data_IF_404696967988
#
_entry.id   IF_404696967988
#
_cell.length_a   1.000
_cell.length_b   1.000
_cell.length_c   1.000
_cell.angle_alpha   90.00
_cell.angle_beta   90.00
_cell.angle_gamma   90.00
#
_symmetry.space_group_name_H-M   'P 1'
#
loop_
_entity.id
_entity.type
_entity.pdbx_description
1 polymer ?
#
# COMPACT_ATOMS: atom_id res chain seq x y z
N UNK A 1 60.04 -47.70 23.25
CA UNK A 1 60.31 -46.37 24.00
C UNK A 1 58.62 -45.86 23.83
N UNK A 2 58.49 -45.83 25.37
CA UNK A 2 56.93 -44.61 25.94
C UNK A 2 57.17 -43.37 25.55
N UNK A 3 56.24 -42.08 25.30
CA UNK A 3 56.16 -40.98 25.80
C UNK A 3 54.75 -40.90 25.05
N UNK A 4 53.94 -40.56 26.14
CA UNK A 4 52.39 -39.43 26.50
C UNK A 4 53.68 -38.40 26.83
N UNK A 5 52.46 -36.96 26.16
CA UNK A 5 52.02 -36.56 27.09
C UNK A 5 50.82 -36.27 27.54
N UNK A 6 50.19 -36.20 28.33
CA UNK A 6 48.75 -35.72 28.93
C UNK A 6 48.82 -34.36 28.83
N UNK A 7 47.55 -33.81 27.97
CA UNK A 7 47.55 -32.05 28.49
C UNK A 7 46.02 -32.27 28.65
N UNK A 8 45.37 -32.23 29.65
CA UNK A 8 44.38 -31.32 30.66
C UNK A 8 44.33 -29.78 30.33
N UNK A 9 43.52 -29.57 29.44
CA UNK A 9 42.31 -27.99 29.65
C UNK A 9 41.55 -28.12 29.41
N UNK A 10 40.98 -27.90 30.60
CA UNK A 10 39.93 -26.46 30.53
C UNK A 10 39.05 -26.57 30.38
N UNK A 11 37.58 -26.42 30.69
CA UNK A 11 36.26 -25.50 30.96
C UNK A 11 35.29 -25.60 30.06
N UNK A 12 34.64 -26.80 30.04
CA UNK A 12 32.95 -26.77 29.31
C UNK A 12 32.54 -25.29 29.92
N UNK A 13 31.99 -24.31 29.01
CA UNK A 13 31.14 -23.64 29.35
C UNK A 13 30.86 -22.68 28.11
N UNK A 14 30.19 -23.31 26.85
CA UNK A 14 29.48 -22.92 25.80
C UNK A 14 28.17 -21.67 26.29
N UNK A 15 28.12 -21.17 26.62
CA UNK A 15 26.95 -20.14 27.31
C UNK A 15 26.28 -19.98 25.62
N UNK A 16 25.45 -20.87 25.28
CA UNK A 16 24.56 -20.75 24.17
C UNK A 16 23.57 -19.77 24.36
N UNK A 17 23.51 -18.27 24.70
CA UNK A 17 22.87 -17.49 24.64
C UNK A 17 21.58 -17.26 23.46
N UNK A 18 20.37 -18.81 23.62
CA UNK A 18 19.54 -18.72 22.74
C UNK A 18 18.55 -17.46 22.54
N UNK A 19 18.37 -16.71 21.90
CA UNK A 19 16.80 -16.03 21.15
C UNK A 19 16.34 -15.01 21.94
N UNK A 20 15.91 -14.01 21.32
CA UNK A 20 14.54 -13.25 21.69
C UNK A 20 15.10 -12.42 20.17
N UNK A 21 15.04 -13.07 19.10
CA UNK A 21 14.49 -12.44 17.93
C UNK A 21 13.33 -11.82 17.96
N UNK A 22 13.31 -10.40 17.94
CA UNK A 22 11.87 -9.63 18.23
C UNK A 22 11.35 -10.24 16.79
N UNK A 23 10.25 -11.14 17.46
CA UNK A 23 9.14 -11.58 15.96
C UNK A 23 8.78 -10.08 16.18
N UNK A 24 8.86 -9.20 15.34
CA UNK A 24 7.94 -8.35 14.65
C UNK A 24 6.90 -9.15 14.39
N UNK A 25 5.85 -8.89 14.49
CA UNK A 25 4.27 -9.38 13.86
C UNK A 25 4.25 -8.70 12.92
N UNK A 26 4.69 -8.85 11.70
CA UNK A 26 4.37 -8.35 9.91
C UNK A 26 3.14 -8.37 10.12
N UNK A 27 2.27 -7.88 10.81
CA UNK A 27 0.97 -7.99 10.30
C UNK A 27 0.67 -7.73 9.25
N UNK A 28 0.15 -8.96 8.68
CA UNK A 28 0.13 -9.33 7.16
C UNK A 28 -0.86 -7.87 6.50
N UNK A 29 -0.36 -7.44 5.34
CA UNK A 29 -1.26 -6.26 4.54
C UNK A 29 -1.95 -7.41 4.11
N UNK A 30 -3.56 -7.06 4.56
CA UNK A 30 -4.81 -7.47 4.09
C UNK A 30 -5.38 -6.75 2.74
N UNK A 31 -5.77 -8.10 1.64
CA UNK A 31 -6.53 -7.31 0.52
C UNK A 31 -7.90 -7.62 1.17
N UNK A 32 -8.43 -6.10 0.99
CA UNK A 32 -9.59 -5.55 0.96
C UNK A 32 -10.75 -6.35 -0.07
N UNK A 33 -11.01 -7.28 0.24
CA UNK A 33 -12.20 -8.47 -0.79
C UNK A 33 -13.45 -8.02 -1.21
N UNK A 34 -14.30 -7.67 -1.40
CA UNK A 34 -16.33 -7.52 -0.81
C UNK A 34 -16.34 -7.42 -2.51
N UNK A 35 -17.46 -8.67 -2.31
CA UNK A 35 -18.39 -8.72 -3.78
C UNK A 35 -17.31 -9.23 -4.67
N UNK A 36 -16.17 -10.11 -4.41
CA UNK A 36 -14.98 -10.79 -5.24
C UNK A 36 -14.26 -9.63 -6.02
N UNK A 37 -14.25 -8.24 -5.81
CA UNK A 37 -13.69 -7.28 -6.42
C UNK A 37 -12.57 -6.42 -4.81
N UNK A 38 -11.37 -5.87 -5.17
CA UNK A 38 -10.64 -5.74 -4.50
C UNK A 38 -11.14 -4.02 -3.91
N UNK A 39 -11.88 -3.62 -2.90
CA UNK A 39 -12.36 -2.76 -2.28
C UNK A 39 -11.15 -2.14 -1.67
N UNK A 40 -9.65 -2.49 -1.43
CA UNK A 40 -9.03 -1.37 -1.16
C UNK A 40 -7.74 -2.70 -0.85
N UNK A 41 -6.92 -1.48 0.27
CA UNK A 41 -6.00 -2.65 1.13
C UNK A 41 -5.52 -1.59 2.62
N UNK A 42 -5.68 -2.93 4.32
CA UNK A 42 -5.69 -2.52 5.18
C UNK A 42 -4.22 -3.08 5.69
N UNK A 43 -3.94 -2.20 6.65
CA UNK A 43 -2.72 -2.63 7.39
C UNK A 43 -1.34 -2.00 6.66
N UNK A 44 -1.35 -0.72 5.99
CA UNK A 44 -0.34 -0.61 5.41
C UNK A 44 0.31 0.09 6.41
N UNK A 45 1.65 0.04 6.81
CA UNK A 45 2.54 0.26 7.83
C UNK A 45 3.40 1.35 6.65
N UNK A 46 3.32 2.65 7.61
CA UNK A 46 4.22 3.46 6.85
C UNK A 46 4.69 4.26 8.41
N UNK A 47 5.89 3.77 8.45
CA UNK A 47 7.08 4.76 9.29
C UNK A 47 6.22 4.38 10.75
N UNK A 48 5.75 2.54 11.05
CA UNK A 48 5.25 2.71 12.41
C UNK A 48 4.08 3.27 12.94
N UNK A 49 3.44 3.28 11.53
CA UNK A 49 1.66 3.97 11.85
C UNK A 49 1.19 3.06 10.62
N UNK A 50 -0.38 2.49 11.09
CA UNK A 50 -1.38 1.46 10.33
C UNK A 50 -2.07 2.47 9.30
N UNK A 51 -2.10 2.23 7.87
CA UNK A 51 -2.90 2.81 7.35
C UNK A 51 -4.05 2.13 6.51
N UNK A 52 -5.35 2.24 6.05
CA UNK A 52 -6.56 1.58 5.57
C UNK A 52 -6.56 2.51 4.06
N UNK A 53 -6.80 1.88 3.43
CA UNK A 53 -6.49 2.54 1.99
C UNK A 53 -7.71 1.83 1.19
N UNK A 54 -9.01 2.65 0.68
CA UNK A 54 -10.24 2.52 -0.05
C UNK A 54 -9.74 2.87 -1.54
N UNK A 55 -10.57 1.99 -2.36
CA UNK A 55 -10.73 2.53 -3.46
C UNK A 55 -12.13 2.84 -3.89
N UNK A 56 -12.41 4.09 -4.40
CA UNK A 56 -14.11 4.62 -4.23
C UNK A 56 -13.90 4.83 -6.40
N UNK A 57 -14.80 4.77 -6.75
CA UNK A 57 -15.29 5.06 -8.01
C UNK A 57 -15.86 6.50 -8.35
N UNK A 58 -16.07 7.20 -8.81
CA UNK A 58 -16.52 8.31 -8.86
C UNK A 58 -15.87 9.43 -8.81
N UNK A 59 -16.30 10.64 -8.90
CA UNK A 59 -15.54 12.02 -8.82
C UNK A 59 -14.74 12.59 -7.82
N UNK A 60 -13.74 12.73 -7.62
CA UNK A 60 -12.67 13.18 -6.04
C UNK A 60 -13.67 14.34 -5.36
N UNK A 61 -14.04 15.15 -5.26
CA UNK A 61 -14.80 16.10 -4.91
C UNK A 61 -16.14 15.51 -4.06
N UNK A 62 -17.17 13.95 -5.13
CA UNK A 62 -18.10 13.45 -4.41
C UNK A 62 -17.65 12.36 -2.93
N UNK A 63 -16.03 12.09 -3.21
CA UNK A 63 -16.07 11.28 -2.44
C UNK A 63 -14.75 11.35 -1.65
N UNK A 64 -14.13 12.28 -1.53
CA UNK A 64 -12.99 13.05 -0.87
C UNK A 64 -13.57 14.18 0.32
N UNK A 65 -13.16 13.92 1.43
CA UNK A 65 -13.82 14.76 2.48
C UNK A 65 -12.41 16.43 2.88
N UNK A 66 -13.80 17.20 2.35
CA UNK A 66 -13.09 18.81 1.44
C UNK A 66 -12.66 19.81 1.90
N UNK A 67 -12.23 19.57 3.95
CA UNK A 67 -11.77 20.05 4.56
C UNK A 67 -9.81 19.71 4.04
N UNK A 68 -9.48 18.92 3.47
CA UNK A 68 -8.51 18.01 3.34
C UNK A 68 -7.79 18.64 2.01
N UNK A 69 -6.98 19.19 2.39
CA UNK A 69 -5.46 19.80 1.32
C UNK A 69 -5.00 18.72 1.00
N UNK A 70 -5.34 17.34 0.29
CA UNK A 70 -4.73 16.13 -0.41
C UNK A 70 -4.49 15.89 0.68
N UNK A 71 -3.41 14.54 0.91
CA UNK A 71 -2.92 13.91 1.74
C UNK A 71 -1.15 14.20 1.98
N UNK A 72 -0.73 14.88 0.55
CA UNK A 72 0.60 15.54 1.12
C UNK A 72 1.73 14.58 0.75
N UNK A 73 2.88 14.41 1.33
CA UNK A 73 3.85 13.36 1.28
C UNK A 73 3.33 11.92 2.07
N UNK A 74 2.00 11.88 2.50
CA UNK A 74 1.75 10.30 2.94
C UNK A 74 0.82 9.82 1.69
N UNK A 75 0.49 10.57 0.43
CA UNK A 75 -0.13 9.89 -0.49
C UNK A 75 1.39 9.10 -1.29
N UNK A 76 2.44 9.85 -1.58
CA UNK A 76 3.88 9.20 -1.67
C UNK A 76 3.88 7.99 -1.45
N UNK A 77 4.14 8.05 0.10
CA UNK A 77 4.27 7.11 1.12
C UNK A 77 3.26 5.72 0.76
N UNK A 78 2.22 5.95 0.75
CA UNK A 78 0.95 4.90 0.91
C UNK A 78 1.58 4.50 -0.66
N UNK A 79 1.64 4.96 -1.74
CA UNK A 79 2.02 4.83 -3.16
C UNK A 79 3.18 3.38 -3.34
N UNK A 80 4.44 3.93 -2.69
CA UNK A 80 5.37 3.12 -2.11
C UNK A 80 4.99 1.82 -1.73
N UNK A 81 4.53 1.86 -0.47
CA UNK A 81 4.19 1.37 0.41
C UNK A 81 3.29 -0.17 -0.52
N UNK A 82 2.30 0.20 -1.14
CA UNK A 82 1.58 -0.52 -2.04
C UNK A 82 2.39 -1.18 -3.06
N UNK A 83 3.38 -0.32 -3.71
CA UNK A 83 4.20 -1.28 -4.41
C UNK A 83 4.94 -2.21 -3.95
N UNK A 84 5.66 -1.72 -2.70
CA UNK A 84 6.31 -2.75 -1.84
C UNK A 84 5.24 -4.07 -0.85
N UNK A 85 3.90 -3.81 -1.11
CA UNK A 85 3.26 -4.85 -0.53
C UNK A 85 2.55 -5.53 -1.54
N UNK A 86 3.15 -6.03 -2.71
CA UNK A 86 2.80 -6.76 -3.69
C UNK A 86 3.19 -8.92 -3.44
N UNK A 87 4.24 -8.72 -3.21
CA UNK A 87 4.44 -9.99 -2.60
C UNK A 87 3.69 -10.37 -1.39
N UNK A 88 3.65 -9.30 -0.29
CA UNK A 88 2.81 -9.80 0.87
C UNK A 88 1.11 -9.68 0.61
N UNK A 89 0.83 -8.93 -0.36
CA UNK A 89 -0.88 -9.33 -0.89
C UNK A 89 -1.06 -10.70 -1.74
N UNK A 90 -0.35 -10.77 -2.55
CA UNK A 90 0.17 -12.70 -2.78
C UNK A 90 -0.64 -13.45 -2.24
N UNK A 91 -0.12 -13.68 -1.10
CA UNK A 91 -0.08 -14.45 0.32
C UNK A 91 -1.14 -13.80 0.99
N UNK A 92 -1.75 -12.86 1.03
CA UNK A 92 -3.22 -12.62 1.60
C UNK A 92 -4.39 -13.48 1.30
N UNK A 93 -5.29 -14.14 2.77
CA UNK A 93 -6.12 -14.64 2.52
C UNK A 93 -7.10 -13.93 1.73
N UNK A 94 -7.94 -15.05 1.07
CA UNK A 94 -9.11 -14.60 -0.29
C UNK A 94 -8.13 -13.59 -1.19
N UNK A 95 -6.94 -13.70 -1.32
CA UNK A 95 -6.26 -13.63 -3.26
C UNK A 95 -6.68 -14.52 -4.15
N UNK A 96 -6.81 -14.10 -5.38
CA UNK A 96 -6.38 -14.65 -6.45
C UNK A 96 -6.32 -13.89 -7.84
N UNK A 97 -5.45 -14.25 -8.63
CA UNK A 97 -5.31 -13.72 -9.74
C UNK A 97 -5.74 -12.89 -10.69
N UNK A 98 -6.92 -13.06 -10.68
CA UNK A 98 -7.83 -12.11 -11.13
C UNK A 98 -8.70 -11.45 -10.80
N UNK A 99 -8.61 -11.09 -9.18
CA UNK A 99 -9.41 -9.69 -8.79
C UNK A 99 -8.69 -8.58 -9.22
N UNK A 100 -9.94 -7.83 -9.64
CA UNK A 100 -9.55 -6.45 -9.98
C UNK A 100 -9.85 -5.25 -8.92
N UNK A 101 -9.51 -4.47 -9.04
CA UNK A 101 -10.22 -3.13 -8.20
C UNK A 101 -11.52 -2.73 -8.25
N UNK A 102 -12.56 -2.55 -7.23
CA UNK A 102 -14.05 -2.35 -7.51
C UNK A 102 -14.14 -1.05 -8.14
N UNK A 103 -14.83 -1.08 -9.03
CA UNK A 103 -15.11 -0.17 -10.42
C UNK A 103 -14.71 -0.07 -11.34
N UNK A 104 -13.13 -0.62 -11.53
CA UNK A 104 -12.29 -0.77 -12.38
C UNK A 104 -12.92 -1.84 -13.98
N UNK A 105 -13.29 -1.29 -15.06
CA UNK A 105 -14.00 -1.85 -15.99
C UNK A 105 -12.71 -3.07 -16.96
N UNK A 106 -11.38 -2.04 -17.11
CA UNK A 106 -10.54 -2.71 -17.62
C UNK A 106 -10.23 -4.38 -17.03
N UNK A 107 -9.91 -5.41 -17.86
CA UNK A 107 -8.96 -6.47 -17.39
C UNK A 107 -7.94 -6.36 -17.42
N UNK A 108 -7.05 -5.47 -18.09
CA UNK A 108 -5.62 -5.25 -18.53
C UNK A 108 -4.91 -4.24 -17.27
N UNK A 109 -5.76 -2.99 -16.54
CA UNK A 109 -4.87 -2.26 -16.19
C UNK A 109 -6.30 -1.30 -15.24
N UNK A 110 -6.08 -0.86 -14.15
CA UNK A 110 -6.26 0.08 -13.09
C UNK A 110 -5.35 1.24 -12.95
N UNK A 111 -5.83 2.27 -13.25
CA UNK A 111 -5.31 3.66 -12.42
C UNK A 111 -5.73 4.35 -11.25
N UNK A 112 -5.38 4.48 -10.37
CA UNK A 112 -5.44 4.58 -8.40
C UNK A 112 -4.85 5.77 -8.22
N UNK A 113 -5.52 6.83 -8.53
CA UNK A 113 -5.03 8.12 -7.87
C UNK A 113 -5.31 8.42 -6.70
N UNK A 114 -4.02 8.55 -5.85
CA UNK A 114 -3.89 9.17 -4.84
C UNK A 114 -3.44 10.88 -4.39
N UNK A 115 -4.40 11.40 -3.88
CA UNK A 115 -4.59 12.78 -4.02
C UNK A 115 -3.18 13.11 -2.82
N UNK A 116 -2.39 14.27 -3.72
CA UNK A 116 -1.27 14.52 -3.00
C UNK A 116 -1.78 15.84 -2.21
N UNK A 117 -2.39 16.89 -3.67
CA UNK A 117 -2.51 18.31 -2.99
C UNK A 117 -4.35 18.60 -3.98
N UNK A 118 -5.19 19.43 -3.17
CA UNK A 118 -5.79 19.89 -3.80
C UNK A 118 -6.39 21.28 -3.72
N UNK A 119 -7.00 21.87 -4.52
CA UNK A 119 -7.54 23.45 -3.98
C UNK A 119 -9.24 23.95 -3.70
N UNK A 120 -9.30 24.79 -3.01
CA UNK A 120 -10.41 25.15 -2.44
C UNK A 120 -10.82 24.25 -1.18
N UNK A 121 -11.81 24.39 -0.47
CA UNK A 121 -12.63 23.71 0.12
C UNK A 121 -13.74 22.95 -0.24
N UNK A 122 -14.81 22.71 0.97
CA UNK A 122 -16.00 21.58 0.76
C UNK A 122 -16.95 22.49 0.09
N UNK A 123 -17.71 21.83 -0.65
CA UNK A 123 -17.53 20.59 -1.63
C UNK A 123 -16.95 20.62 -2.30
N UNK A 124 -16.39 22.21 -3.12
CA UNK A 124 -15.75 22.53 -4.45
C UNK A 124 -14.45 22.30 -4.55
N UNK A 125 -13.74 21.59 -3.77
CA UNK A 125 -12.50 21.19 -3.63
C UNK A 125 -11.85 20.22 -4.91
N UNK A 126 -10.82 20.68 -5.91
CA UNK A 126 -10.22 20.39 -6.63
C UNK A 126 -8.95 19.56 -6.47
N UNK A 127 -8.93 18.27 -6.97
CA UNK A 127 -7.37 17.81 -7.08
C UNK A 127 -6.51 18.56 -8.46
N UNK A 128 -5.35 19.26 -7.97
CA UNK A 128 -4.57 19.31 -8.01
C UNK A 128 -3.10 18.48 -8.67
N UNK A 129 -3.16 17.42 -7.52
CA UNK A 129 -1.74 16.77 -8.02
C UNK A 129 -2.41 15.76 -7.14
N UNK A 130 -1.81 14.37 -8.02
CA UNK A 130 -1.63 12.90 -7.49
C UNK A 130 -0.61 12.03 -7.33
N UNK A 131 -0.29 11.24 -6.96
CA UNK A 131 0.27 10.41 -6.82
C UNK A 131 -0.30 8.95 -7.49
N UNK A 132 -0.09 8.61 -8.79
CA UNK A 132 -0.47 7.70 -9.57
C UNK A 132 0.00 6.16 -9.31
N UNK A 133 -0.73 5.01 -8.64
CA UNK A 133 -0.64 3.91 -8.95
C UNK A 133 -1.46 2.97 -9.56
N UNK A 134 -1.02 1.96 -10.02
CA UNK A 134 -1.02 0.75 -11.52
C UNK A 134 -1.57 -0.25 -11.06
N UNK A 135 -2.48 -0.92 -10.72
CA UNK A 135 -2.84 -1.98 -10.88
C UNK A 135 -3.37 -2.91 -12.25
N UNK A 136 -2.17 -3.79 -12.18
CA UNK A 136 -2.29 -5.08 -13.63
C UNK A 136 -2.20 -6.23 -13.48
N UNK A 137 -3.39 -7.07 -13.73
CA UNK A 137 -3.55 -8.48 -13.00
C UNK A 137 -3.13 -8.90 -11.50
N UNK A 138 -2.46 -8.84 -11.00
CA UNK A 138 -1.71 -9.35 -9.55
C UNK A 138 -1.03 -8.08 -8.82
N UNK A 139 -0.37 -7.07 -9.30
CA UNK A 139 0.46 -6.24 -9.00
C UNK A 139 -0.02 -4.65 -9.47
N UNK A 140 0.49 -3.93 -7.98
CA UNK A 140 0.47 -2.72 -8.53
C UNK A 140 2.16 -2.40 -9.19
N UNK A 141 1.90 -1.59 -9.92
CA UNK A 141 3.09 -1.20 -10.79
C UNK A 141 3.67 0.43 -10.81
N UNK A 142 4.62 0.80 -11.49
CA UNK A 142 4.95 2.01 -11.95
C UNK A 142 3.75 3.23 -11.24
N UNK A 143 5.02 3.71 -10.14
CA UNK A 143 4.27 5.06 -10.20
C UNK A 143 5.20 6.04 -10.73
N UNK A 144 4.90 6.95 -11.60
CA UNK A 144 6.18 7.85 -12.42
C UNK A 144 6.19 8.97 -12.03
N UNK A 145 7.02 9.66 -11.47
CA UNK A 145 6.78 10.73 -11.64
C UNK A 145 7.23 11.38 -12.86
N UNK A 146 6.32 12.75 -13.37
CA UNK A 146 6.35 13.77 -12.36
C UNK A 146 4.38 13.63 -11.52
N UNK A 147 4.13 14.35 -10.73
CA UNK A 147 3.13 14.86 -10.15
C UNK A 147 2.53 15.83 -11.25
N UNK A 148 1.51 15.41 -11.79
CA UNK A 148 1.08 16.64 -12.85
C UNK A 148 -0.10 17.10 -12.43
N UNK A 149 -0.27 18.54 -12.55
CA UNK A 149 -1.84 19.29 -12.19
C UNK A 149 -2.96 18.07 -13.23
N UNK A 150 -3.61 17.88 -12.15
CA UNK A 150 -4.60 16.69 -12.07
C UNK A 150 -6.00 16.90 -12.14
N UNK A 151 -6.88 17.32 -12.53
CA UNK A 151 -8.04 18.13 -12.65
C UNK A 151 -9.48 16.96 -12.73
N UNK A 152 -9.65 16.45 -11.49
CA UNK A 152 -10.44 16.03 -11.76
C UNK A 152 -12.42 16.29 -12.73
N UNK A 153 -12.47 17.47 -12.57
CA UNK A 153 -13.57 17.70 -13.54
C UNK A 153 -13.59 17.43 -15.15
N UNK A 154 -11.79 17.31 -15.67
CA UNK A 154 -11.61 16.87 -16.85
C UNK A 154 -11.24 15.66 -17.00
N UNK A 155 -10.24 15.61 -16.27
CA UNK A 155 -9.35 14.23 -16.79
C UNK A 155 -10.07 12.92 -16.89
N UNK A 156 -10.94 12.76 -15.80
CA UNK A 156 -11.61 11.74 -15.36
C UNK A 156 -12.73 11.22 -16.65
N UNK A 157 -13.25 11.86 -17.46
CA UNK A 157 -14.28 11.79 -18.38
C UNK A 157 -13.07 10.90 -19.72
N UNK A 158 -11.89 11.00 -19.53
CA UNK A 158 -10.52 10.53 -20.80
C UNK A 158 -10.65 9.35 -20.08
N UNK A 159 -10.70 8.90 -18.99
CA UNK A 159 -9.96 7.82 -18.14
C UNK A 159 -11.25 6.65 -17.34
N UNK A 160 -11.34 5.77 -18.02
CA UNK A 160 -13.03 5.09 -17.87
C UNK A 160 -12.27 4.13 -16.62
N UNK A 161 -11.28 3.66 -16.48
CA UNK A 161 -10.33 2.60 -15.78
C UNK A 161 -9.91 3.50 -14.47
N UNK A 162 -10.11 4.71 -13.66
CA UNK A 162 -9.86 5.62 -13.03
C UNK A 162 -10.23 5.05 -11.37
N UNK A 163 -9.51 5.02 -10.10
CA UNK A 163 -10.41 5.42 -9.25
C UNK A 163 -9.93 6.18 -8.19
N UNK A 164 -9.81 6.71 -7.17
CA UNK A 164 -9.84 7.49 -6.40
C UNK A 164 -9.08 6.86 -4.70
N UNK A 165 -8.07 6.74 -4.52
CA UNK A 165 -7.64 6.57 -2.91
C UNK A 165 -7.94 6.98 -2.07
N UNK A 166 -8.47 6.35 -0.79
CA UNK A 166 -9.56 7.09 0.31
C UNK A 166 -8.29 6.82 0.97
N UNK A 167 -7.99 7.72 1.86
CA UNK A 167 -6.74 6.59 3.43
C UNK A 167 -6.87 7.56 4.66
N UNK A 168 -6.93 6.34 5.48
CA UNK A 168 -7.53 6.81 6.73
C UNK A 168 -6.45 5.87 7.80
N UNK A 169 -5.85 5.90 8.86
CA UNK A 169 -5.80 5.38 10.13
C UNK A 169 -6.13 4.19 10.16
N UNK A 170 -5.80 3.35 10.43
CA UNK A 170 -6.03 1.71 10.72
C UNK A 170 -6.72 1.67 12.00
N UNK A 171 -7.88 0.83 12.05
CA UNK A 171 -8.25 0.78 13.61
C UNK A 171 -7.92 -0.41 13.90
#
# INVERSE_FOLDING_TARGET
MNIQPAVSLRLVSIFAALCLGVAGSAQALSLVVEEGEIAGVSGLDIQGRLYDVSFRDGAFNAVYPAELSGYGPLARAVAQALLAAGPSIQAAPGWRADLRPRGCQSADSCTILIPEHSDGAAPNARMTHAVEALYTRDRFSKVPEPLWPFDAATDTQYMPDMLYAIITPAR
#
